data_IF_109253822878
#
_entry.id   IF_109253822878
#
_cell.length_a   1.000
_cell.length_b   1.000
_cell.length_c   1.000
_cell.angle_alpha   90.00
_cell.angle_beta   90.00
_cell.angle_gamma   90.00
#
_symmetry.space_group_name_H-M   'P 1'
#
loop_
_entity.id
_entity.type
_entity.pdbx_description
1 polymer ?
#
# COMPACT_ATOMS: atom_id res chain seq x y z
N UNK A 1 -0.98 -9.03 -6.69
CA UNK A 1 -0.16 -9.39 -7.63
C UNK A 1 1.70 -8.83 -6.63
N UNK A 2 2.46 -7.44 -6.34
CA UNK A 2 3.67 -7.57 -5.54
C UNK A 2 4.13 -8.82 -4.96
N UNK A 3 3.17 -9.55 -4.14
CA UNK A 3 3.80 -11.14 -3.72
C UNK A 3 4.34 -12.22 -4.07
N UNK A 4 3.31 -12.25 -5.33
CA UNK A 4 3.63 -12.64 -6.54
C UNK A 4 4.70 -12.55 -7.54
N UNK A 5 4.80 -11.59 -7.60
CA UNK A 5 6.09 -11.00 -8.30
C UNK A 5 7.33 -11.05 -7.39
N UNK A 6 7.82 -10.72 -6.53
CA UNK A 6 8.11 -11.06 -5.06
C UNK A 6 8.78 -12.35 -5.30
N UNK A 7 8.03 -13.59 -5.43
CA UNK A 7 8.10 -15.07 -5.11
C UNK A 7 9.51 -15.38 -6.47
N UNK A 8 9.27 -15.11 -7.59
CA UNK A 8 10.50 -15.44 -8.65
C UNK A 8 11.62 -15.07 -8.48
N UNK A 9 12.12 -13.97 -7.08
CA UNK A 9 13.02 -13.65 -6.45
C UNK A 9 14.32 -12.63 -7.44
N UNK A 10 13.73 -12.71 -8.72
CA UNK A 10 14.66 -11.87 -9.84
C UNK A 10 14.07 -10.64 -10.22
N UNK A 11 12.61 -10.53 -9.83
CA UNK A 11 11.73 -9.05 -10.42
C UNK A 11 11.80 -7.76 -9.05
N UNK A 12 11.97 -6.70 -10.11
CA UNK A 12 12.02 -5.81 -8.81
C UNK A 12 10.55 -5.64 -8.49
N UNK A 13 10.38 -4.88 -7.55
CA UNK A 13 8.72 -4.22 -7.20
C UNK A 13 8.57 -3.62 -5.99
N UNK A 14 7.82 -2.99 -6.31
CA UNK A 14 7.99 -1.44 -5.98
C UNK A 14 6.17 -1.23 -5.38
N UNK A 15 5.57 -0.66 -4.55
CA UNK A 15 3.94 -0.47 -3.94
C UNK A 15 4.23 0.72 -3.53
N UNK A 16 3.72 2.16 -4.62
CA UNK A 16 3.64 3.45 -4.47
C UNK A 16 2.67 4.09 -4.65
N UNK A 17 2.42 5.35 -3.99
CA UNK A 17 1.36 6.33 -3.75
C UNK A 17 1.84 7.50 -3.74
N UNK A 18 2.03 8.70 -4.99
CA UNK A 18 2.95 9.96 -4.94
C UNK A 18 2.47 10.80 -3.69
N UNK A 19 0.79 11.14 -3.77
CA UNK A 19 0.31 11.83 -2.93
C UNK A 19 0.53 11.61 -1.57
N UNK A 20 0.89 10.40 -1.18
CA UNK A 20 1.47 10.08 -0.12
C UNK A 20 2.89 10.41 0.46
N UNK A 21 3.62 9.72 -0.73
CA UNK A 21 5.30 10.39 -0.28
C UNK A 21 5.84 10.33 -1.61
N UNK A 22 6.12 11.64 -2.15
CA UNK A 22 6.39 11.95 -3.47
C UNK A 22 8.21 11.06 -3.73
N UNK A 23 8.73 11.29 -2.69
CA UNK A 23 10.26 11.20 -2.84
C UNK A 23 10.24 9.44 -2.50
N UNK A 24 9.63 8.64 -1.92
CA UNK A 24 9.30 7.49 -1.84
C UNK A 24 9.02 6.75 -3.64
N UNK A 25 7.89 6.97 -4.22
CA UNK A 25 7.24 7.36 -5.29
C UNK A 25 9.20 7.27 -6.33
N UNK A 26 9.13 8.55 -6.74
CA UNK A 26 10.48 8.99 -7.16
C UNK A 26 11.80 8.23 -7.51
N UNK A 27 11.91 7.29 -6.09
CA UNK A 27 13.21 6.28 -5.41
C UNK A 27 12.73 4.97 -6.01
N UNK A 28 11.38 4.81 -6.02
CA UNK A 28 11.18 3.74 -6.47
C UNK A 28 10.87 3.33 -7.91
N UNK A 29 10.44 4.50 -8.85
CA UNK A 29 10.80 4.37 -10.20
C UNK A 29 12.37 4.45 -10.49
N UNK A 30 13.16 5.56 -9.83
CA UNK A 30 14.60 5.35 -10.32
C UNK A 30 15.27 3.87 -10.28
N UNK A 31 15.12 3.62 -9.04
CA UNK A 31 15.30 1.95 -8.83
C UNK A 31 15.04 0.61 -9.62
N UNK A 32 13.86 1.24 -10.04
CA UNK A 32 13.15 0.12 -11.02
C UNK A 32 13.95 0.25 -12.71
N UNK A 33 14.07 1.70 -12.87
CA UNK A 33 14.59 2.00 -14.07
C UNK A 33 16.10 1.63 -14.30
N UNK A 34 16.74 1.39 -13.43
CA UNK A 34 18.04 1.34 -12.86
C UNK A 34 18.59 -0.15 -13.15
N UNK A 35 17.45 -0.87 -12.53
CA UNK A 35 17.42 -2.49 -12.67
C UNK A 35 17.79 -3.01 -14.01
N UNK A 36 18.67 -4.06 -14.07
CA UNK A 36 18.71 -4.63 -15.56
C UNK A 36 18.24 -6.16 -15.18
N UNK A 37 16.19 -5.86 -14.93
CA UNK A 37 15.70 -7.04 -14.94
C UNK A 37 14.17 -6.84 -15.30
N UNK A 38 12.95 -7.62 -15.08
CA UNK A 38 11.60 -7.13 -14.86
C UNK A 38 11.41 -6.36 -13.68
N UNK A 39 10.82 -5.23 -14.14
CA UNK A 39 10.03 -4.07 -13.03
C UNK A 39 8.88 -4.17 -12.74
N UNK A 40 7.85 -4.36 -11.71
CA UNK A 40 6.78 -3.86 -11.57
C UNK A 40 6.63 -2.23 -10.52
N UNK A 41 5.76 -1.78 -10.90
CA UNK A 41 6.03 -0.63 -10.04
C UNK A 41 4.18 -0.58 -9.77
N UNK A 42 3.75 -0.89 -8.65
CA UNK A 42 1.81 -1.09 -8.18
C UNK A 42 1.90 0.31 -8.03
N UNK A 43 1.44 1.71 -8.68
CA UNK A 43 1.04 2.72 -8.11
C UNK A 43 -0.86 2.41 -7.10
N UNK A 44 -1.07 3.00 -6.25
CA UNK A 44 -2.28 3.71 -5.97
C UNK A 44 -2.74 4.67 -7.21
N UNK A 45 -3.45 4.95 -6.99
CA UNK A 45 -4.39 5.67 -7.82
C UNK A 45 -5.77 6.25 -7.18
N UNK A 46 -6.03 7.32 -6.77
CA UNK A 46 -7.67 7.81 -6.67
C UNK A 46 -8.23 7.83 -7.87
N UNK A 47 -10.15 7.53 -7.71
CA UNK A 47 -10.61 7.87 -9.25
C UNK A 47 -12.02 8.28 -8.50
N UNK A 48 -12.44 9.21 -9.62
CA UNK A 48 -13.83 10.15 -9.93
C UNK A 48 -14.69 9.43 -9.34
N UNK A 49 -14.74 8.24 -9.79
CA UNK A 49 -15.98 7.17 -10.12
C UNK A 49 -16.11 6.69 -8.57
N UNK A 50 -15.11 7.10 -7.63
CA UNK A 50 -15.58 6.91 -5.85
C UNK A 50 -16.03 7.53 -5.37
N UNK A 51 -16.45 8.61 -6.21
CA UNK A 51 -17.18 10.06 -5.17
C UNK A 51 -16.38 10.76 -4.91
N UNK A 52 -15.19 10.63 -4.52
CA UNK A 52 -13.85 11.62 -4.07
C UNK A 52 -14.45 12.95 -4.62
N UNK A 53 -13.97 14.25 -3.38
CA UNK A 53 -13.39 15.23 -4.50
C UNK A 53 -12.00 15.34 -4.85
N UNK A 54 -11.67 15.66 -6.38
CA UNK A 54 -10.50 15.11 -7.02
C UNK A 54 -9.66 15.98 -6.43
N UNK A 55 -9.99 17.38 -5.95
CA UNK A 55 -9.31 18.56 -5.17
C UNK A 55 -8.39 17.62 -4.18
N UNK A 56 -9.08 16.66 -3.73
CA UNK A 56 -8.99 16.27 -2.16
C UNK A 56 -8.05 14.71 -2.53
N UNK A 57 -7.42 14.78 -3.94
CA UNK A 57 -6.67 13.13 -4.57
C UNK A 57 -5.71 12.47 -3.62
N UNK A 58 -5.08 14.08 -3.19
CA UNK A 58 -3.70 13.59 -2.78
C UNK A 58 -4.24 13.29 -1.22
N UNK A 59 -4.89 13.97 -0.26
CA UNK A 59 -5.30 13.72 0.80
C UNK A 59 -5.70 12.16 1.00
N UNK A 60 -6.27 12.15 -0.02
CA UNK A 60 -6.93 10.37 -0.04
C UNK A 60 -5.78 9.56 -0.17
N UNK A 61 -4.94 9.86 -1.16
CA UNK A 61 -3.52 8.72 -1.08
C UNK A 61 -2.72 8.41 -0.10
N UNK A 62 -2.25 10.08 0.65
CA UNK A 62 -2.01 9.81 2.25
C UNK A 62 -2.81 9.10 3.22
N UNK A 63 -4.03 9.03 3.14
CA UNK A 63 -4.77 8.65 4.02
C UNK A 63 -4.86 6.93 3.70
N UNK A 64 -5.19 6.93 2.35
CA UNK A 64 -4.86 5.17 2.38
C UNK A 64 -3.68 4.61 2.58
N UNK A 65 -2.36 4.93 2.57
CA UNK A 65 -1.61 4.98 3.01
C UNK A 65 -1.28 5.15 4.60
N UNK A 66 -1.91 5.96 4.79
CA UNK A 66 -1.60 6.16 6.65
C UNK A 66 -2.96 5.18 7.51
N UNK A 67 -3.65 4.89 6.87
CA UNK A 67 -4.39 3.68 7.43
C UNK A 67 -4.04 1.99 7.46
N UNK A 68 -3.03 2.51 6.45
CA UNK A 68 -1.94 0.72 6.18
C UNK A 68 -3.46 0.04 4.92
N UNK A 69 -4.02 0.51 4.67
CA UNK A 69 -4.75 -0.08 3.12
C UNK A 69 -4.15 -0.18 1.88
N UNK A 70 -2.96 0.36 1.96
CA UNK A 70 -1.78 0.25 0.79
C UNK A 70 -0.65 0.84 1.57
N UNK A 71 0.06 -0.03 2.01
CA UNK A 71 1.22 0.06 2.41
C UNK A 71 2.39 0.08 1.40
N UNK A 72 3.53 0.73 1.48
CA UNK A 72 4.83 1.44 0.77
C UNK A 72 5.81 0.68 1.26
N UNK A 73 6.76 -0.30 -0.21
CA UNK A 73 7.16 -0.83 0.14
C UNK A 73 8.37 -1.19 -1.22
N UNK A 74 9.06 -1.68 -1.08
CA UNK A 74 10.18 -1.97 -2.42
C UNK A 74 10.88 -3.43 -1.94
N UNK A 75 11.15 -3.81 -3.33
CA UNK A 75 11.41 -5.36 -3.30
C UNK A 75 12.84 -4.99 -4.32
N UNK A 76 13.94 -5.41 -3.90
CA UNK A 76 15.35 -5.06 -4.91
C UNK A 76 16.33 -6.19 -4.85
N UNK A 77 15.42 -6.54 -5.49
CA UNK A 77 16.95 -8.05 -6.09
C UNK A 77 18.60 -8.04 -5.67
N UNK A 78 19.13 -6.93 -6.05
CA UNK A 78 20.18 -6.39 -5.93
C UNK A 78 20.61 -6.84 -4.57
N UNK A 79 20.21 -6.47 -3.59
CA UNK A 79 20.75 -6.73 -2.26
C UNK A 79 20.86 -7.58 -2.29
N UNK A 80 20.18 -8.90 -2.25
CA UNK A 80 20.84 -10.57 -2.29
C UNK A 80 22.50 -10.69 -2.39
N UNK A 81 22.57 -10.13 -3.39
CA UNK A 81 23.97 -10.03 -3.90
C UNK A 81 25.08 -9.26 -2.88
N UNK A 82 24.06 -8.07 -2.20
CA UNK A 82 25.52 -7.41 -0.92
C UNK A 82 24.59 -7.73 0.28
N UNK A 83 23.99 -9.67 0.42
CA UNK A 83 23.83 -9.82 1.66
C UNK A 83 22.57 -9.30 2.50
N UNK A 84 22.01 -8.40 2.01
CA UNK A 84 21.10 -7.31 2.74
C UNK A 84 19.56 -8.56 1.99
N UNK A 85 19.01 -7.67 3.05
CA UNK A 85 17.29 -7.93 2.64
C UNK A 85 16.92 -7.26 1.72
N UNK A 86 16.36 -8.03 0.51
CA UNK A 86 15.62 -6.93 -0.50
C UNK A 86 14.17 -6.46 -0.06
N UNK A 87 13.31 -7.24 0.46
CA UNK A 87 12.23 -6.36 0.86
C UNK A 87 12.57 -5.34 1.98
N UNK A 88 12.14 -3.97 1.38
CA UNK A 88 12.37 -2.62 2.47
C UNK A 88 10.99 -1.85 2.66
N UNK A 89 10.29 -1.97 4.01
CA UNK A 89 9.04 -1.40 4.26
C UNK A 89 9.23 -0.26 4.11
N UNK A 90 8.30 0.65 3.34
CA UNK A 90 8.89 2.33 3.38
C UNK A 90 7.77 2.97 3.94
N UNK A 91 6.69 2.14 4.51
CA UNK A 91 5.53 2.88 5.47
C UNK A 91 5.82 2.61 6.90
N UNK A 92 5.22 3.49 7.48
CA UNK A 92 5.16 3.23 8.75
C UNK A 92 3.49 2.76 9.75
N UNK A 93 3.87 2.10 10.67
CA UNK A 93 2.59 1.50 11.30
C UNK A 93 1.29 2.40 10.75
N UNK A 94 0.53 1.21 10.37
CA UNK A 94 -0.64 1.71 10.37
C UNK A 94 -1.57 2.72 11.42
N UNK A 95 -2.42 4.00 11.41
CA UNK A 95 -3.37 4.15 11.82
C UNK A 95 -4.68 3.82 11.91
N UNK A 96 -5.03 2.76 12.67
CA UNK A 96 -6.21 2.34 12.41
C UNK A 96 -7.76 2.93 12.38
N UNK A 97 -7.80 4.00 13.10
CA UNK A 97 -8.87 4.73 13.17
C UNK A 97 -9.21 5.44 11.80
N UNK A 98 -8.17 5.87 11.10
CA UNK A 98 -8.19 6.57 9.59
C UNK A 98 -8.76 5.28 8.24
N UNK A 99 -8.83 4.11 8.57
CA UNK A 99 -9.44 3.23 7.99
C UNK A 99 -11.11 3.88 7.58
N UNK A 100 -11.81 4.08 8.67
CA UNK A 100 -13.12 4.65 9.06
C UNK A 100 -13.24 6.26 8.08
N UNK A 101 -12.21 6.69 8.45
CA UNK A 101 -12.26 7.89 7.02
C UNK A 101 -11.59 7.80 6.17
N UNK A 102 -11.29 6.85 5.52
CA UNK A 102 -11.01 6.70 4.18
C UNK A 102 -11.74 5.76 3.47
N UNK A 103 -12.90 5.15 4.53
CA UNK A 103 -13.85 4.56 3.41
C UNK A 103 -14.85 5.38 3.28
N UNK A 104 -15.51 6.24 4.53
CA UNK A 104 -16.08 7.30 4.54
C UNK A 104 -15.83 8.17 3.19
N UNK A 105 -14.84 8.50 2.91
CA UNK A 105 -14.98 9.27 1.99
C UNK A 105 -15.11 8.81 0.24
N UNK A 106 -15.31 7.59 0.20
CA UNK A 106 -16.02 7.27 -0.88
C UNK A 106 -17.27 6.71 -1.61
N UNK A 107 -17.79 6.50 -2.10
CA UNK A 107 -19.41 6.58 -2.04
C UNK A 107 -19.57 5.44 -2.42
N UNK A 108 -18.64 4.16 -2.57
CA UNK A 108 -18.80 3.06 -2.75
C UNK A 108 -19.21 2.08 -1.15
N UNK A 109 -18.30 2.74 -0.55
CA UNK A 109 -18.85 2.77 1.06
C UNK A 109 -19.92 3.09 2.11
N UNK A 110 -20.03 4.45 1.59
CA UNK A 110 -21.17 5.35 2.08
C UNK A 110 -22.76 4.86 1.34
N UNK A 111 -22.83 4.23 0.00
CA UNK A 111 -23.85 3.47 -0.37
C UNK A 111 -24.32 2.46 0.45
N UNK A 112 -23.28 1.73 0.67
CA UNK A 112 -23.20 0.28 1.59
C UNK A 112 -23.80 0.34 2.99
N UNK A 113 -23.02 1.68 3.41
CA UNK A 113 -23.44 2.14 5.15
C UNK A 113 -24.78 2.70 4.91
N UNK A 114 -25.29 3.06 3.76
CA UNK A 114 -27.04 3.82 3.87
C UNK A 114 -27.90 2.40 3.69
N UNK A 115 -27.53 1.56 2.52
CA UNK A 115 -28.51 0.12 2.56
C UNK A 115 -27.86 -0.59 4.02
N UNK A 116 -27.11 -0.58 4.34
CA UNK A 116 -27.30 -1.93 5.66
C UNK A 116 -25.58 -1.26 6.81
N UNK A 117 -26.32 -0.58 7.29
CA UNK A 117 -25.00 0.10 8.55
C UNK A 117 -24.30 -1.69 9.27
N UNK A 118 -25.23 -2.24 9.69
CA UNK A 118 -24.73 -3.76 10.39
C UNK A 118 -23.47 -4.28 9.38
N UNK A 119 -23.81 -4.43 8.37
CA UNK A 119 -23.08 -5.13 7.56
C UNK A 119 -21.84 -4.30 6.94
N UNK A 120 -22.20 -2.95 7.21
CA UNK A 120 -20.73 -1.82 6.93
C UNK A 120 -19.91 -2.05 8.30
N UNK A 121 -20.48 -2.57 9.28
CA UNK A 121 -19.95 -2.28 10.52
C UNK A 121 -19.01 -3.14 10.53
N UNK A 122 -19.47 -4.53 10.13
CA UNK A 122 -18.80 -5.98 10.39
C UNK A 122 -17.85 -5.87 9.43
N UNK A 123 -17.95 -5.26 8.38
CA UNK A 123 -16.55 -5.32 7.01
C UNK A 123 -16.07 -4.28 7.14
N UNK A 124 -15.66 -3.07 7.83
CA UNK A 124 -14.97 -2.41 8.36
C UNK A 124 -13.99 -2.75 9.69
N UNK A 125 -14.59 -3.73 10.78
CA UNK A 125 -13.78 -4.25 11.51
C UNK A 125 -12.85 -5.36 10.93
N UNK A 126 -13.36 -6.19 10.00
CA UNK A 126 -12.64 -6.96 9.47
C UNK A 126 -11.69 -6.49 8.52
N UNK A 127 -11.89 -5.30 7.75
CA UNK A 127 -10.73 -4.35 7.25
C UNK A 127 -9.61 -3.85 8.31
N UNK A 128 -10.20 -3.46 9.20
CA UNK A 128 -8.85 -3.66 10.00
C UNK A 128 -8.19 -4.39 10.94
N UNK A 129 -8.87 -5.49 11.00
CA UNK A 129 -8.08 -6.95 11.20
C UNK A 129 -7.32 -7.49 10.32
N UNK A 130 -7.57 -6.88 9.20
CA UNK A 130 -6.98 -7.25 7.38
C UNK A 130 -5.29 -6.69 7.38
N UNK A 131 -6.07 -5.36 7.98
CA UNK A 131 -4.72 -4.20 7.36
C UNK A 131 -3.58 -4.28 8.82
N UNK A 132 -3.39 -5.20 9.70
CA UNK A 132 -2.88 -5.58 11.22
C UNK A 132 -2.38 -6.72 11.24
N UNK A 133 -3.29 -7.53 10.43
CA UNK A 133 -2.72 -8.72 10.29
C UNK A 133 -1.16 -8.95 8.39
N UNK A 134 -1.87 -7.70 7.74
CA UNK A 134 -0.70 -7.56 6.39
C UNK A 134 -0.36 -6.97 7.00
N UNK A 135 0.39 -5.41 7.72
CA UNK A 135 1.15 -5.14 8.92
C UNK A 135 1.94 -6.30 9.35
N UNK A 136 1.67 -6.95 9.99
CA UNK A 136 2.70 -7.81 10.91
C UNK A 136 3.28 -8.82 9.71
N UNK A 137 2.68 -8.95 8.60
CA UNK A 137 3.52 -9.86 7.66
C UNK A 137 4.42 -9.10 6.87
N UNK A 138 4.49 -7.93 6.77
CA UNK A 138 5.06 -7.23 5.81
C UNK A 138 6.23 -6.95 6.90
N UNK A 139 6.17 -6.07 8.20
CA UNK A 139 7.00 -6.29 8.76
C UNK A 139 7.99 -7.49 9.49
N UNK A 140 7.40 -8.87 9.71
CA UNK A 140 8.51 -9.89 9.24
C UNK A 140 8.88 -9.96 8.60
N UNK A 141 8.63 -9.78 6.95
CA UNK A 141 9.72 -9.63 5.79
C UNK A 141 10.40 -9.00 6.15
N UNK A 142 10.62 -7.41 6.75
CA UNK A 142 11.34 -6.45 6.63
C UNK A 142 12.37 -6.59 7.51
N UNK A 143 12.20 -7.15 9.01
CA UNK A 143 12.58 -7.71 9.98
C UNK A 143 13.81 -8.83 10.05
N UNK A 144 13.18 -9.58 8.91
CA UNK A 144 14.02 -11.49 8.91
C UNK A 144 15.38 -10.91 7.90
N UNK A 145 16.16 -11.56 9.11
CA UNK A 145 17.65 -11.90 8.97
C UNK A 145 17.67 -12.51 7.54
N UNK A 146 18.62 -12.26 6.51
CA UNK A 146 19.11 -12.45 5.13
C UNK A 146 20.38 -12.73 5.00
#
# INVERSE_FOLDING_TARGET
LPMIAMSYGYVYVAHIAMGANMNQALKAIREAESYDGPSIVVAYSHCAMHGIDMMKGMDQQKLVVESGIWPLFRYDPRLVAQGKNPFQLDSKEPQLDKVSTFMGNEIRFRTLRAADAERADMLEAKEKALVERRWREYKYLADRPF
#
